data_IF_137995635074
#
_entry.id   IF_137995635074
#
_cell.length_a   1.000
_cell.length_b   1.000
_cell.length_c   1.000
_cell.angle_alpha   90.00
_cell.angle_beta   90.00
_cell.angle_gamma   90.00
#
_symmetry.space_group_name_H-M   'P 1'
#
loop_
_entity.id
_entity.type
_entity.pdbx_description
1 polymer ?
#
# COMPACT_ATOMS: atom_id res chain seq x y z
N UNK A 1 1.71 8.65 -1.88
CA UNK A 1 2.94 8.27 -2.42
C UNK A 1 3.89 8.54 -3.71
N UNK A 2 3.35 8.88 -4.76
CA UNK A 2 3.38 8.89 -6.56
C UNK A 2 4.36 10.31 -6.04
N UNK A 3 3.59 11.26 -5.66
CA UNK A 3 4.27 12.55 -5.45
C UNK A 3 5.90 12.09 -4.68
N UNK A 4 5.47 11.88 -3.49
CA UNK A 4 7.27 11.75 -2.73
C UNK A 4 8.14 10.77 -3.37
N UNK A 5 7.52 9.67 -4.35
CA UNK A 5 8.54 8.92 -5.28
C UNK A 5 9.46 9.60 -6.16
N UNK A 6 8.72 10.38 -6.54
CA UNK A 6 8.70 11.60 -8.04
C UNK A 6 10.15 12.81 -7.34
N UNK A 7 10.00 13.56 -6.16
CA UNK A 7 10.58 13.96 -5.24
C UNK A 7 11.99 13.29 -4.85
N UNK A 8 11.90 11.75 -4.84
CA UNK A 8 13.32 11.17 -5.09
C UNK A 8 13.91 11.13 -6.04
N UNK A 9 12.94 10.70 -7.11
CA UNK A 9 14.14 10.83 -8.24
C UNK A 9 14.69 12.02 -9.05
N UNK A 10 13.71 13.88 -8.67
CA UNK A 10 14.58 14.94 -8.35
C UNK A 10 15.76 15.27 -7.82
N UNK A 11 16.14 14.01 -6.93
CA UNK A 11 17.36 13.94 -6.17
C UNK A 11 18.51 13.16 -6.53
N UNK A 12 18.47 12.21 -7.77
CA UNK A 12 18.94 11.62 -8.73
C UNK A 12 18.81 10.23 -7.17
N UNK A 13 17.70 10.00 -6.35
CA UNK A 13 17.50 9.07 -5.33
C UNK A 13 16.66 7.89 -5.94
N UNK A 14 17.21 6.81 -5.67
CA UNK A 14 16.17 5.38 -5.69
C UNK A 14 15.53 4.94 -4.60
N UNK A 15 14.00 4.40 -5.27
CA UNK A 15 13.35 4.76 -3.91
C UNK A 15 13.57 2.51 -4.38
N UNK A 16 14.28 2.42 -3.13
CA UNK A 16 14.36 0.86 -3.05
C UNK A 16 12.86 0.08 -2.67
N UNK A 17 11.65 0.62 -2.25
CA UNK A 17 11.16 -0.09 -1.76
C UNK A 17 9.88 1.20 -0.67
N UNK A 18 8.30 0.79 -0.79
CA UNK A 18 7.48 1.79 -0.34
C UNK A 18 6.28 0.50 1.09
N UNK A 19 6.65 1.34 2.35
CA UNK A 19 5.61 0.60 3.20
C UNK A 19 4.86 1.50 3.80
N UNK A 20 3.14 1.30 4.17
CA UNK A 20 2.64 1.74 4.51
C UNK A 20 2.19 1.00 5.73
N UNK A 21 1.42 1.96 6.77
CA UNK A 21 0.60 1.28 7.88
C UNK A 21 -0.52 0.93 7.27
N UNK A 22 -1.43 1.79 7.00
CA UNK A 22 -2.59 1.14 6.28
C UNK A 22 -2.97 1.43 5.01
N UNK A 23 -3.49 0.61 4.18
CA UNK A 23 -4.05 1.09 2.49
C UNK A 23 -5.82 1.58 2.62
N UNK A 24 -6.52 2.07 1.98
CA UNK A 24 -7.60 2.02 1.69
C UNK A 24 -7.82 1.90 0.10
N UNK A 25 -9.26 1.64 0.14
CA UNK A 25 -9.97 1.14 -0.86
C UNK A 25 -10.07 2.33 -1.92
N UNK A 26 -8.79 1.72 -2.87
CA UNK A 26 -8.82 2.40 -4.50
C UNK A 26 -9.62 1.85 -5.18
N UNK A 27 -10.35 2.66 -6.29
CA UNK A 27 -10.48 2.21 -7.96
C UNK A 27 -9.51 2.06 -8.86
N UNK A 28 -8.56 3.21 -8.62
CA UNK A 28 -7.20 3.11 -9.51
C UNK A 28 -6.58 2.53 -8.50
N UNK A 29 -5.74 1.32 -8.36
CA UNK A 29 -4.35 1.06 -8.23
C UNK A 29 -3.01 1.67 -8.35
N UNK A 30 -2.89 3.20 -7.74
CA UNK A 30 -2.25 4.20 -8.40
C UNK A 30 -0.56 3.87 -7.96
N UNK A 31 -0.12 2.64 -7.44
CA UNK A 31 1.06 1.81 -7.03
C UNK A 31 1.02 0.40 -6.92
N UNK A 32 1.82 -0.48 -7.85
CA UNK A 32 1.97 -1.97 -8.00
C UNK A 32 2.66 -2.81 -6.59
N UNK A 33 3.81 -1.86 -6.26
CA UNK A 33 4.93 -2.84 -5.40
C UNK A 33 4.76 -1.59 -4.02
N UNK A 34 4.15 -2.18 -3.24
CA UNK A 34 3.84 -1.45 -1.92
C UNK A 34 3.74 -2.74 -1.06
N UNK A 35 4.09 -2.65 0.19
CA UNK A 35 3.82 -2.95 1.58
C UNK A 35 2.93 -2.53 2.19
N UNK A 36 1.72 -2.89 2.94
CA UNK A 36 0.87 -2.75 4.11
C UNK A 36 0.39 -3.75 5.19
N UNK A 37 0.41 -3.14 6.39
CA UNK A 37 0.20 -3.95 7.44
C UNK A 37 -1.58 -3.82 7.80
N UNK A 38 -1.97 -3.25 7.29
CA UNK A 38 -3.89 -2.55 7.39
C UNK A 38 -4.32 -2.41 5.98
N UNK A 39 -5.21 -3.51 5.65
CA UNK A 39 -6.11 -2.89 4.54
C UNK A 39 -7.62 -2.29 5.07
N UNK A 40 -7.42 -1.18 4.73
CA UNK A 40 -9.29 -0.35 5.34
C UNK A 40 -9.94 -0.22 4.65
N UNK A 41 -11.25 -1.25 4.59
CA UNK A 41 -12.70 -0.26 3.68
C UNK A 41 -13.68 0.63 4.27
N UNK A 42 -14.07 1.48 3.68
CA UNK A 42 -15.02 2.74 4.41
C UNK A 42 -16.21 2.29 3.25
N UNK A 43 -17.38 2.95 3.60
CA UNK A 43 -18.83 2.97 2.51
C UNK A 43 -19.04 1.49 2.64
N UNK A 44 -19.06 0.81 3.59
CA UNK A 44 -19.56 -0.83 3.03
C UNK A 44 -20.85 -0.58 3.24
N UNK A 45 -21.35 -1.57 1.77
CA UNK A 45 -22.76 -1.66 1.79
C UNK A 45 -23.96 -2.27 2.91
N UNK A 46 -23.20 -2.88 3.43
CA UNK A 46 -23.25 -3.64 4.79
C UNK A 46 -23.96 -2.77 6.48
N UNK A 47 -23.81 -2.05 6.04
CA UNK A 47 -24.21 -0.68 7.02
C UNK A 47 -23.00 -0.56 8.07
N UNK A 48 -21.80 -1.62 7.73
CA UNK A 48 -20.59 -1.38 8.73
C UNK A 48 -20.10 0.11 8.47
N UNK A 49 -19.60 1.17 9.40
CA UNK A 49 -18.81 2.34 8.26
C UNK A 49 -17.33 1.90 7.77
N UNK A 50 -16.78 1.35 8.57
CA UNK A 50 -15.03 0.80 8.86
C UNK A 50 -14.96 -1.07 8.53
N UNK A 51 -14.18 -1.54 7.82
CA UNK A 51 -13.66 -3.06 7.78
C UNK A 51 -12.21 -2.57 7.97
N UNK A 52 -11.50 -3.32 8.71
CA UNK A 52 -10.11 -3.89 9.15
C UNK A 52 -9.79 -5.17 8.93
N UNK A 53 -8.57 -5.28 7.61
CA UNK A 53 -8.49 -6.56 7.82
C UNK A 53 -7.00 -6.64 7.85
N UNK A 54 -6.07 -7.92 7.69
CA UNK A 54 -4.57 -7.98 6.58
C UNK A 54 -4.06 -7.34 5.88
N UNK A 55 -2.94 -6.30 5.51
CA UNK A 55 -2.99 -5.74 4.42
C UNK A 55 -1.44 -6.80 3.67
N UNK A 56 -0.69 -6.81 2.81
CA UNK A 56 -0.04 -7.54 2.06
C UNK A 56 1.27 -7.95 2.70
N UNK A 57 1.25 -7.42 3.58
CA UNK A 57 2.93 -7.97 4.19
C UNK A 57 3.83 -9.35 4.46
N UNK A 58 2.27 -10.10 4.55
CA UNK A 58 2.96 -11.75 4.44
C UNK A 58 3.38 -11.89 2.64
N UNK A 59 2.43 -11.58 1.88
CA UNK A 59 3.01 -11.91 0.78
C UNK A 59 4.37 -10.71 -0.18
N UNK A 60 5.07 -9.72 0.39
CA UNK A 60 5.35 -8.44 0.24
C UNK A 60 6.61 -8.80 0.61
N UNK A 61 6.67 -9.27 1.69
CA UNK A 61 8.04 -9.44 2.72
C UNK A 61 8.75 -10.82 2.71
N UNK A 62 8.01 -11.92 2.46
CA UNK A 62 8.68 -12.82 2.42
C UNK A 62 8.49 -13.59 0.27
N UNK A 63 8.45 -12.53 0.10
CA UNK A 63 8.51 -13.26 -1.89
C UNK A 63 9.89 -13.56 -1.91
N UNK A 64 10.86 -14.01 -1.02
CA UNK A 64 12.50 -14.14 -1.07
C UNK A 64 12.35 -15.61 -1.09
N UNK A 65 11.82 -16.50 -1.08
CA UNK A 65 12.54 -17.44 -0.82
C UNK A 65 11.67 -18.66 -2.11
N UNK A 66 12.35 -18.76 -3.31
CA UNK A 66 12.50 -20.05 -4.31
C UNK A 66 13.74 -19.91 -5.19
#
# INVERSE_FOLDING_TARGET
IQGMQTLVSEFDGTVVGTAVFAEGRSATRLLDRFTSLLHVDTNLKNGDPILVTAGNYLQEIYKHEA
#
